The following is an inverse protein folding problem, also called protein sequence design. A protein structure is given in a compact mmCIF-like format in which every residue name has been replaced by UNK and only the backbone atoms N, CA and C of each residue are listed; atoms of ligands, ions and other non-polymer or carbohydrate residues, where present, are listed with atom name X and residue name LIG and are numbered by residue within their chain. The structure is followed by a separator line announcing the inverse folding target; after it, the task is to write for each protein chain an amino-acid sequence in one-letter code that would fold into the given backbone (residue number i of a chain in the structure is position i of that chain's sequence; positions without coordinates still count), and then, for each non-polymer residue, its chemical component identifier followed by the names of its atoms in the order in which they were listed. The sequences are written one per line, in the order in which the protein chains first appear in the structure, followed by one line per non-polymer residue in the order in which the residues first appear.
data_IF_035022197314
#
_entry.id   IF_035022197314
#
_cell.length_a   1.000
_cell.length_b   1.000
_cell.length_c   1.000
_cell.angle_alpha   90.00
_cell.angle_beta   90.00
_cell.angle_gamma   90.00
#
_symmetry.space_group_name_H-M   'P 1'
#
loop_
_entity.id
_entity.type
_entity.pdbx_description
1 polymer ?
#
# COMPACT_ATOMS: atom_id res chain seq x y z
N UNK A 1 -2.53 8.51 -4.93
CA UNK A 1 -3.51 7.46 -3.65
C UNK A 1 -4.47 7.59 -3.81
N UNK A 2 -4.93 6.50 -4.11
CA UNK A 2 -7.12 6.49 -4.20
C UNK A 2 -7.61 5.50 -2.53
N UNK A 3 -6.81 4.82 -2.05
CA UNK A 3 -7.24 4.80 -0.74
C UNK A 3 -6.15 3.18 -0.34
N UNK A 4 -6.54 2.83 1.19
CA UNK A 4 -6.65 1.43 1.32
C UNK A 4 -7.79 0.53 1.18
N UNK A 5 -7.30 -0.53 1.64
CA UNK A 5 -8.34 -2.02 1.48
C UNK A 5 -8.01 -3.22 2.33
N UNK A 6 -9.26 -3.71 3.30
CA UNK A 6 -9.21 -4.76 3.69
C UNK A 6 -8.89 -5.92 2.93
N UNK A 7 -8.83 -7.03 3.59
CA UNK A 7 -8.94 -8.62 3.15
C UNK A 7 -10.16 -8.56 2.44
N UNK A 8 -11.29 -7.87 2.99
CA UNK A 8 -12.84 -7.98 2.24
C UNK A 8 -12.84 -6.91 1.32
N UNK A 9 -11.82 -6.24 0.57
CA UNK A 9 -11.71 -5.88 -0.32
C UNK A 9 -12.71 -4.18 0.02
N UNK A 10 -12.99 -4.28 1.05
CA UNK A 10 -13.69 -2.68 1.81
C UNK A 10 -12.51 -1.47 2.43
N UNK A 11 -12.92 -0.22 2.12
CA UNK A 11 -12.51 1.03 2.15
C UNK A 11 -12.18 0.98 3.94
N UNK A 12 -10.33 1.52 3.70
CA UNK A 12 -10.03 1.26 5.24
C UNK A 12 -9.26 2.55 5.23
N UNK A 13 -8.93 2.85 6.42
CA UNK A 13 -8.14 4.67 6.72
C UNK A 13 -6.65 3.86 7.46
N UNK A 14 -5.55 4.26 7.11
CA UNK A 14 -4.08 4.07 7.67
C UNK A 14 -4.37 4.84 9.48
N UNK A 15 -4.24 4.55 10.37
CA UNK A 15 -4.00 4.94 11.56
C UNK A 15 -5.35 3.99 12.42
N UNK A 16 -6.24 3.51 11.81
CA UNK A 16 -7.21 3.19 12.46
C UNK A 16 -6.80 1.17 13.09
N UNK A 17 -8.19 0.87 13.68
CA UNK A 17 -7.44 -0.87 13.62
C UNK A 17 -7.64 -1.96 13.24
N UNK A 18 -7.85 -1.49 11.59
CA UNK A 18 -8.14 -2.06 10.49
C UNK A 18 -6.84 -2.53 9.83
N UNK A 19 -6.60 -3.85 9.70
CA UNK A 19 -5.57 -4.08 8.92
C UNK A 19 -5.27 -3.60 7.33
N UNK A 20 -4.22 -3.26 6.68
CA UNK A 20 -4.18 -2.34 5.48
C UNK A 20 -3.41 -3.37 4.35
N UNK A 21 -3.91 -4.87 4.04
CA UNK A 21 -3.03 -5.32 3.02
C UNK A 21 -2.99 -4.86 1.48
N UNK A 22 -4.09 -3.91 1.05
CA UNK A 22 -3.86 -3.21 -0.19
C UNK A 22 -4.02 -1.74 -0.35
N UNK A 23 -3.15 -1.45 -1.42
CA UNK A 23 -3.44 -0.16 -1.76
C UNK A 23 -4.32 0.01 -3.18
N UNK A 24 -4.83 0.78 -3.37
CA UNK A 24 -5.20 1.48 -4.76
C UNK A 24 -4.68 2.60 -4.86
N UNK A 25 -4.36 2.91 -6.69
CA UNK A 25 -3.82 4.16 -6.84
C UNK A 25 -4.97 4.05 -8.45
N UNK A 26 -4.90 5.59 -8.65
CA UNK A 26 -5.26 6.26 -9.93
C UNK A 26 -5.13 5.38 -11.28
N UNK A 27 -3.75 5.25 -11.18
CA UNK A 27 -3.15 4.73 -12.66
C UNK A 27 -3.11 3.52 -12.71
N UNK A 28 -3.49 3.05 -14.13
CA UNK A 28 -3.50 1.45 -14.76
C UNK A 28 -1.80 1.40 -14.72
N UNK A 29 -1.51 0.29 -14.32
CA UNK A 29 0.52 0.01 -14.16
C UNK A 29 0.91 -0.59 -15.70
N UNK A 30 1.62 -0.13 -16.20
CA UNK A 30 2.15 -0.29 -17.43
C UNK A 30 3.04 -1.67 -17.24
N UNK A 31 2.78 -2.23 -18.07
CA UNK A 31 3.72 -3.98 -18.32
C UNK A 31 5.30 -3.71 -17.52
N UNK A 32 5.15 -4.65 -17.02
CA UNK A 32 6.73 -4.78 -16.32
C UNK A 32 6.89 -3.62 -14.82
N UNK A 33 5.95 -2.95 -14.96
CA UNK A 33 5.91 -2.37 -12.93
C UNK A 33 5.68 -3.27 -11.82
N UNK A 34 5.26 -4.67 -12.66
CA UNK A 34 4.78 -5.34 -10.90
C UNK A 34 6.30 -5.32 -10.14
N UNK A 35 6.14 -5.61 -8.97
CA UNK A 35 7.49 -5.37 -7.86
C UNK A 35 7.76 -4.08 -7.96
N UNK A 36 7.81 -3.00 -8.70
CA UNK A 36 7.90 -1.74 -8.97
C UNK A 36 7.32 -0.54 -7.36
N UNK A 37 7.81 0.52 -6.75
CA UNK A 37 7.46 1.12 -5.58
C UNK A 37 6.08 2.11 -5.75
N UNK A 38 5.76 2.00 -4.77
CA UNK A 38 4.34 2.77 -5.13
C UNK A 38 4.59 3.82 -3.97
N UNK A 39 4.80 5.15 -4.42
CA UNK A 39 5.07 6.82 -3.75
C UNK A 39 3.95 7.18 -3.59
N UNK A 40 4.00 7.92 -2.62
CA UNK A 40 3.13 9.00 -2.12
C UNK A 40 3.53 10.20 -2.83
N UNK A 41 2.91 10.99 -3.57
CA UNK A 41 3.39 12.39 -4.57
C UNK A 41 3.56 13.45 -3.52
N UNK A 42 3.56 13.82 -2.01
CA UNK A 42 3.47 14.45 -1.61
C UNK A 42 5.15 14.12 -1.01
N UNK A 43 5.40 13.44 -0.56
CA UNK A 43 6.47 12.94 0.18
C UNK A 43 8.04 12.06 -0.11
N UNK A 44 7.45 11.76 -1.52
CA UNK A 44 8.46 10.77 -2.13
C UNK A 44 8.42 9.69 -1.35
N UNK A 45 7.60 8.90 -0.42
CA UNK A 45 8.04 7.90 0.64
C UNK A 45 7.26 6.49 -0.54
N UNK A 46 7.94 5.66 -0.24
CA UNK A 46 7.80 4.12 -0.84
C UNK A 46 6.24 3.71 0.26
N UNK A 47 5.05 3.66 -0.09
CA UNK A 47 3.85 3.40 0.41
C UNK A 47 3.25 1.96 -0.29
N UNK A 48 4.10 1.13 -0.28
CA UNK A 48 3.32 -0.27 -1.23
C UNK A 48 4.66 -0.35 -1.99
N UNK A 49 4.20 -1.74 -2.73
CA UNK A 49 4.71 -2.45 -4.28
C UNK A 49 3.31 -2.72 -4.99
N UNK A 50 3.92 -2.50 -6.00
CA UNK A 50 3.01 -2.60 -7.57
C UNK A 50 2.51 -3.88 -7.36
N UNK A 51 1.12 -4.46 -8.00
CA UNK A 51 0.95 -6.26 -7.71
C UNK A 51 0.46 -5.96 -9.28
N UNK A 52 -0.17 -5.01 -9.61
CA UNK A 52 -1.40 -5.33 -10.97
C UNK A 52 -2.03 -4.37 -11.41
N UNK A 53 -3.06 -4.14 -12.17
CA UNK A 53 -4.90 -3.81 -12.01
C UNK A 53 -5.82 -4.47 -11.41
N UNK A 54 -6.55 -3.84 -11.48
CA UNK A 54 -7.57 -4.88 -10.89
C UNK A 54 -8.94 -3.99 -11.14
N UNK A 55 -10.30 -4.05 -11.80
CA UNK A 55 -11.88 -3.60 -11.69
C UNK A 55 -11.96 -3.71 -10.52
N UNK A 56 -12.59 -2.21 -9.73
CA UNK A 56 -13.29 -2.19 -8.35
C UNK A 56 -14.51 -2.11 -8.47
N UNK A 57 -15.12 -1.44 -9.63
CA UNK A 57 -16.32 -1.75 -9.70
C UNK A 57 -16.56 -1.09 -11.64
N UNK A 58 -18.28 -1.50 -11.90
CA UNK A 58 -18.46 -1.17 -13.08
C UNK A 58 -18.42 0.35 -13.24
N UNK A 59 -18.81 0.96 -12.61
CA UNK A 59 -18.52 2.58 -12.37
C UNK A 59 -17.43 3.10 -12.68
N UNK A 60 -15.62 2.58 -11.09
CA UNK A 60 -15.16 2.82 -11.14
C UNK A 60 -14.05 2.46 -12.12
N UNK A 61 -14.15 1.26 -12.94
CA UNK A 61 -13.73 0.76 -13.77
C UNK A 61 -12.18 0.31 -13.20
N UNK A 62 -11.20 0.37 -14.35
CA UNK A 62 -9.88 -0.30 -13.85
C UNK A 62 -9.27 0.35 -12.77
N UNK A 63 -8.49 -0.28 -12.23
CA UNK A 63 -7.63 0.88 -11.21
C UNK A 63 -6.29 -0.04 -11.05
N UNK A 64 -4.85 0.59 -10.58
CA UNK A 64 -3.70 0.43 -9.96
C UNK A 64 -4.04 -0.38 -8.37
N UNK A 65 -3.29 -1.54 -8.33
CA UNK A 65 -3.05 -1.86 -6.66
C UNK A 65 -2.30 -2.96 -6.63
N UNK A 66 -1.86 -2.70 -5.21
CA UNK A 66 -0.55 -3.52 -4.58
C UNK A 66 -0.18 -3.80 -3.60
N UNK A 67 0.51 -4.77 -2.56
CA UNK A 67 0.57 -4.76 -1.54
C UNK A 67 1.09 -3.48 -0.79
N UNK A 68 0.02 -3.15 0.55
CA UNK A 68 0.60 -1.52 1.03
C UNK A 68 2.07 -2.23 2.13
N UNK A 69 3.11 -0.97 2.68
CA UNK A 69 4.08 -0.96 2.63
C UNK A 69 4.08 -1.80 4.65
N UNK A 70 3.01 -1.16 5.53
CA UNK A 70 2.63 -1.48 6.55
C UNK A 70 2.15 -3.21 6.26
N UNK A 71 1.97 -3.58 5.33
CA UNK A 71 1.57 -5.26 5.15
C UNK A 71 2.78 -5.58 4.89
N UNK A 72 3.92 -5.33 3.96
CA UNK A 72 4.93 -5.85 3.77
C UNK A 72 6.16 -5.97 5.15
N UNK A 73 5.75 -4.62 6.05
CA UNK A 73 6.61 -4.63 6.92
C UNK A 73 6.46 -5.44 8.25
N UNK A 74 4.85 -5.46 8.06
CA UNK A 74 4.25 -6.63 9.50
C UNK A 74 4.71 -8.30 9.01
N UNK A 75 4.88 -8.49 7.17
CA UNK A 75 5.16 -9.67 6.87
C UNK A 75 7.20 -10.17 7.06
N UNK A 76 7.40 -9.08 6.71
CA UNK A 76 9.23 -8.81 7.06
C UNK A 76 9.66 -8.02 7.88
N UNK A 77 9.33 -8.34 9.39
CA UNK A 77 9.79 -7.72 10.12
C UNK A 77 11.40 -8.27 10.76
N UNK A 78 12.54 -7.48 10.42
CA UNK A 78 13.82 -8.18 10.27
C UNK A 78 13.93 -8.37 11.48
N UNK A 79 14.20 -9.23 11.92
CA UNK A 79 15.24 -9.99 13.53
C UNK A 79 16.28 -8.41 14.17
N UNK A 80 15.95 -7.77 15.22
CA UNK A 80 16.79 -6.67 15.43
C UNK A 80 16.43 -4.51 15.09
N UNK A 81 14.78 -5.10 14.02
CA UNK A 81 14.86 -4.12 13.61
C UNK A 81 14.18 -2.94 14.40
N UNK A 82 14.85 -1.70 14.90
CA UNK A 82 13.86 -0.61 15.22
C UNK A 82 13.75 0.59 14.25
N UNK A 83 12.80 0.85 14.19
CA UNK A 83 12.61 1.99 12.87
C UNK A 83 12.97 3.38 14.01
N UNK A 84 13.52 4.01 13.02
CA UNK A 84 14.36 5.51 13.77
C UNK A 84 12.96 5.92 14.29
N UNK A 85 11.91 6.46 13.98
CA UNK A 85 10.50 6.70 14.28
C UNK A 85 10.54 6.10 16.09
N UNK A 86 11.33 5.14 16.75
CA UNK A 86 10.39 4.79 17.89
C UNK A 86 12.17 4.83 18.38
N UNK A 87 12.87 4.90 17.99
CA UNK A 87 14.25 5.77 18.70
C UNK A 87 14.11 6.99 18.72
N UNK A 88 13.55 7.68 18.87
CA UNK A 88 13.93 9.35 19.33
C UNK A 88 12.36 9.70 20.53
N UNK A 89 11.88 8.04 20.89
CA UNK A 89 11.11 8.44 22.11
C UNK A 89 11.44 7.77 23.39
N UNK A 90 12.86 7.29 23.47
CA UNK A 90 13.26 6.77 24.22
C UNK A 90 14.75 8.39 25.02
#
# INVERSE_FOLDING_TARGET
MLGYRNYGWREVQPGTSSALPYIIFSTRPINGSSGGPILDAASGAVVGVVSGSRTLSAVEGERGWGASAENIFELFSLPGFIPASRKKRL
#
